data_IF_388948690891
#
_entry.id   IF_388948690891
#
_cell.length_a   1.000
_cell.length_b   1.000
_cell.length_c   1.000
_cell.angle_alpha   90.00
_cell.angle_beta   90.00
_cell.angle_gamma   90.00
#
_symmetry.space_group_name_H-M   'P 1'
#
loop_
_entity.id
_entity.type
_entity.pdbx_description
1 polymer ?
#
# COMPACT_ATOMS: atom_id res chain seq x y z
N UNK A 1 -45.86 -47.52 7.86
CA UNK A 1 -47.03 -46.08 7.82
C UNK A 1 -46.71 -44.81 7.53
N UNK A 2 -46.63 -44.14 6.44
CA UNK A 2 -47.90 -44.19 4.97
C UNK A 2 -46.85 -43.41 4.21
N UNK A 3 -46.90 -44.15 2.78
CA UNK A 3 -46.45 -42.63 1.93
C UNK A 3 -47.36 -41.58 1.33
N UNK A 4 -46.41 -40.59 1.02
CA UNK A 4 -47.53 -40.07 0.06
C UNK A 4 -46.53 -39.94 -1.46
N UNK A 5 -47.84 -39.96 -2.51
CA UNK A 5 -46.93 -39.65 -3.19
C UNK A 5 -47.29 -38.11 -4.06
N UNK A 6 -46.36 -37.83 -5.21
CA UNK A 6 -46.73 -35.98 -6.20
C UNK A 6 -48.16 -36.52 -6.48
N UNK A 7 -49.17 -35.48 -6.97
CA UNK A 7 -49.94 -35.10 -7.84
C UNK A 7 -49.18 -33.48 -8.50
N UNK A 8 -50.16 -33.85 -10.20
CA UNK A 8 -49.98 -33.44 -10.94
C UNK A 8 -50.43 -31.73 -11.27
N UNK A 9 -49.66 -31.11 -11.86
CA UNK A 9 -49.98 -29.79 -13.23
C UNK A 9 -51.49 -29.56 -13.23
N UNK A 10 -51.43 -27.78 -13.30
CA UNK A 10 -51.98 -27.22 -14.16
C UNK A 10 -51.60 -26.45 -14.94
N UNK A 11 -51.64 -26.34 -16.30
CA UNK A 11 -51.33 -25.29 -17.17
C UNK A 11 -51.97 -24.02 -16.94
N UNK A 12 -51.17 -22.96 -17.47
CA UNK A 12 -51.70 -21.46 -18.81
C UNK A 12 -50.36 -21.15 -19.59
N UNK A 13 -50.62 -20.95 -20.64
CA UNK A 13 -50.27 -21.24 -22.00
C UNK A 13 -49.89 -19.63 -21.77
N UNK A 14 -49.20 -18.64 -23.01
CA UNK A 14 -48.78 -17.84 -23.49
C UNK A 14 -49.19 -16.68 -24.01
N UNK A 15 -49.65 -15.64 -24.41
CA UNK A 15 -48.92 -15.09 -25.61
C UNK A 15 -47.82 -13.95 -25.98
N UNK A 16 -46.79 -14.45 -26.79
CA UNK A 16 -46.56 -13.10 -28.22
C UNK A 16 -45.74 -12.20 -28.04
N UNK A 17 -44.69 -11.95 -28.90
CA UNK A 17 -44.39 -10.77 -29.66
C UNK A 17 -44.03 -9.27 -29.39
N UNK A 18 -42.42 -9.05 -29.53
CA UNK A 18 -42.52 -9.05 -30.80
C UNK A 18 -40.84 -8.72 -30.87
N UNK A 19 -40.06 -9.25 -31.94
CA UNK A 19 -39.02 -8.87 -32.41
C UNK A 19 -38.87 -7.59 -33.11
N UNK A 20 -38.02 -6.37 -33.13
CA UNK A 20 -37.92 -5.64 -34.03
C UNK A 20 -36.04 -5.76 -34.50
N UNK A 21 -36.25 -5.99 -35.78
CA UNK A 21 -34.60 -6.43 -36.70
C UNK A 21 -34.90 -4.67 -36.62
N UNK A 22 -33.09 -4.54 -36.50
CA UNK A 22 -32.58 -3.01 -36.88
C UNK A 22 -31.99 -3.94 -37.92
N UNK A 23 -31.87 -3.07 -38.82
CA UNK A 23 -31.75 -3.40 -40.64
C UNK A 23 -30.01 -2.93 -40.64
N UNK A 24 -28.79 -3.77 -40.61
CA UNK A 24 -27.57 -3.32 -40.96
C UNK A 24 -27.59 -2.67 -42.88
N UNK A 25 -27.24 -1.76 -42.33
CA UNK A 25 -26.56 -1.28 -43.84
C UNK A 25 -25.06 -1.39 -43.92
N UNK A 26 -24.57 -2.19 -45.07
CA UNK A 26 -22.93 -1.81 -45.03
C UNK A 26 -22.82 -0.84 -45.91
N UNK A 27 -22.15 0.37 -45.29
CA UNK A 27 -21.34 0.93 -47.13
C UNK A 27 -20.12 0.42 -47.19
N UNK A 28 -20.01 0.13 -48.06
CA UNK A 28 -18.58 -0.23 -48.90
C UNK A 28 -17.66 0.99 -48.83
N UNK A 29 -16.75 1.29 -48.53
CA UNK A 29 -15.46 2.19 -48.83
C UNK A 29 -14.47 1.49 -48.82
N UNK A 30 -13.52 2.18 -50.39
CA UNK A 30 -12.40 0.75 -50.84
C UNK A 30 -11.48 0.45 -50.32
N UNK A 31 -10.45 -0.23 -50.62
CA UNK A 31 -9.48 -1.11 -50.07
C UNK A 31 -8.54 -0.10 -50.96
N UNK A 32 -7.52 1.06 -50.46
CA UNK A 32 -6.23 1.09 -51.68
C UNK A 32 -5.52 0.61 -50.65
N UNK A 33 -4.51 -0.30 -51.11
CA UNK A 33 -3.46 -0.79 -50.38
C UNK A 33 -1.91 -0.22 -50.64
N UNK A 34 -1.80 0.89 -49.31
CA UNK A 34 -0.48 1.23 -49.41
C UNK A 34 0.74 0.32 -48.47
N UNK A 35 1.53 -0.61 -48.34
CA UNK A 35 2.66 -0.93 -47.99
C UNK A 35 3.39 0.32 -47.43
N UNK A 36 2.86 0.61 -46.20
CA UNK A 36 4.50 0.99 -45.51
C UNK A 36 4.26 0.32 -44.24
N UNK A 37 5.44 -0.08 -44.05
CA UNK A 37 6.01 -1.00 -42.70
C UNK A 37 6.58 0.42 -42.00
N UNK A 38 5.46 0.98 -40.55
CA UNK A 38 6.00 1.25 -39.85
C UNK A 38 6.02 1.33 -38.12
N UNK A 39 6.75 0.32 -38.12
CA UNK A 39 7.69 0.54 -37.01
C UNK A 39 6.81 0.70 -35.28
N UNK A 40 6.64 -0.20 -34.67
CA UNK A 40 6.12 0.11 -33.06
C UNK A 40 6.92 1.04 -31.92
N UNK A 41 7.20 2.68 -32.30
CA UNK A 41 7.75 3.21 -31.94
C UNK A 41 6.77 3.23 -30.86
N UNK A 42 7.45 3.00 -29.81
CA UNK A 42 6.51 3.44 -28.27
C UNK A 42 6.68 5.04 -28.15
N UNK A 43 5.86 5.41 -28.43
CA UNK A 43 5.56 7.04 -27.80
C UNK A 43 4.87 7.05 -26.49
N UNK A 44 5.98 7.14 -25.77
CA UNK A 44 5.92 7.45 -24.37
C UNK A 44 4.73 8.70 -23.95
N UNK A 45 3.24 8.02 -24.01
CA UNK A 45 2.33 9.02 -24.05
C UNK A 45 2.51 9.97 -22.42
N UNK A 46 2.93 11.29 -23.20
CA UNK A 46 2.89 12.50 -22.27
C UNK A 46 1.13 12.82 -22.13
N UNK A 47 0.90 13.07 -20.45
CA UNK A 47 -0.78 13.43 -20.07
C UNK A 47 -0.50 15.06 -20.12
N UNK A 48 -1.74 14.82 -20.94
CA UNK A 48 -1.95 16.56 -21.09
C UNK A 48 -2.62 16.83 -19.10
N UNK A 49 -2.52 17.89 -19.27
CA UNK A 49 -3.06 18.97 -17.92
C UNK A 49 -4.59 18.81 -17.78
N UNK A 50 -5.32 18.50 -19.31
CA UNK A 50 -6.74 18.43 -18.90
C UNK A 50 -7.01 17.12 -18.68
N UNK A 51 -5.88 15.81 -18.89
CA UNK A 51 -6.32 14.69 -18.55
C UNK A 51 -6.09 14.41 -17.50
N UNK A 52 -5.04 14.95 -16.57
CA UNK A 52 -4.74 14.76 -15.35
C UNK A 52 -5.72 15.45 -14.26
N UNK A 53 -6.72 16.63 -14.86
CA UNK A 53 -7.74 16.87 -13.75
C UNK A 53 -9.08 15.86 -14.36
N UNK A 54 -8.78 15.69 -15.39
CA UNK A 54 -10.17 14.46 -15.43
C UNK A 54 -9.75 13.31 -14.40
N UNK A 55 -8.46 13.09 -14.18
CA UNK A 55 -8.12 11.88 -13.28
C UNK A 55 -8.33 12.19 -12.15
N UNK A 56 -8.07 13.21 -11.32
CA UNK A 56 -8.00 14.01 -10.21
C UNK A 56 -9.30 14.21 -9.45
N UNK A 57 -10.85 14.50 -10.53
CA UNK A 57 -11.99 13.92 -10.58
C UNK A 57 -12.30 12.73 -10.70
N UNK A 58 -12.05 11.43 -11.67
CA UNK A 58 -12.88 10.30 -11.67
C UNK A 58 -11.91 9.77 -10.59
N UNK A 59 -11.26 10.13 -9.79
CA UNK A 59 -10.43 8.64 -9.12
C UNK A 59 -10.88 8.61 -7.63
N UNK A 60 -11.57 9.79 -7.15
CA UNK A 60 -12.07 9.72 -5.89
C UNK A 60 -13.72 9.07 -6.40
N UNK A 61 -14.52 9.50 -7.22
CA UNK A 61 -15.17 9.10 -7.86
C UNK A 61 -15.78 7.33 -8.12
N UNK A 62 -14.35 6.83 -8.20
CA UNK A 62 -14.38 5.28 -8.45
C UNK A 62 -14.04 4.85 -7.14
N UNK A 63 -13.35 5.39 -5.88
CA UNK A 63 -12.74 5.35 -4.76
C UNK A 63 -14.11 5.01 -3.86
N UNK A 64 -14.78 6.36 -3.81
CA UNK A 64 -16.67 6.42 -3.16
C UNK A 64 -17.39 5.63 -3.62
N UNK A 65 -17.64 5.28 -4.78
CA UNK A 65 -17.75 4.03 -5.24
C UNK A 65 -17.58 2.80 -5.05
N UNK A 66 -16.21 2.41 -4.94
CA UNK A 66 -16.21 1.08 -4.20
C UNK A 66 -15.82 0.73 -5.56
N UNK A 67 -15.43 1.33 -6.76
CA UNK A 67 -14.86 0.56 -7.68
C UNK A 67 -12.77 0.76 -8.08
N UNK A 68 -12.90 -0.48 -7.05
CA UNK A 68 -11.49 -0.23 -6.60
C UNK A 68 -10.54 -0.58 -7.46
N UNK A 69 -10.63 -1.94 -8.16
CA UNK A 69 -9.83 -2.41 -9.15
C UNK A 69 -9.59 -1.11 -10.29
N UNK A 70 -10.86 -0.40 -10.81
CA UNK A 70 -10.25 0.56 -11.73
C UNK A 70 -9.99 1.44 -11.28
N UNK A 71 -9.99 1.96 -10.02
CA UNK A 71 -8.99 2.94 -9.53
C UNK A 71 -7.34 2.57 -9.21
N UNK A 72 -6.76 1.68 -9.27
CA UNK A 72 -5.92 0.75 -8.92
C UNK A 72 -5.42 1.08 -10.61
N UNK A 73 -5.75 0.36 -11.30
CA UNK A 73 -5.65 0.55 -12.37
C UNK A 73 -5.35 1.50 -13.28
N UNK A 74 -6.26 2.69 -13.07
CA UNK A 74 -6.20 4.13 -13.30
C UNK A 74 -4.78 4.64 -12.66
N UNK A 75 -5.00 4.76 -11.66
CA UNK A 75 -3.68 5.07 -10.43
C UNK A 75 -2.46 4.77 -11.08
N UNK A 76 -2.22 3.17 -11.49
CA UNK A 76 -0.86 2.72 -11.89
C UNK A 76 -0.34 3.38 -13.49
N UNK A 77 -1.59 3.31 -14.21
CA UNK A 77 -1.47 3.81 -15.35
C UNK A 77 -0.59 5.24 -15.58
N UNK A 78 -1.39 5.97 -14.69
CA UNK A 78 -1.30 7.85 -14.03
C UNK A 78 0.13 7.94 -13.95
N UNK A 79 0.35 7.27 -12.83
CA UNK A 79 2.04 6.95 -12.06
C UNK A 79 3.24 6.36 -12.62
N UNK A 80 2.77 5.54 -14.50
CA UNK A 80 3.83 5.33 -14.75
C UNK A 80 3.95 6.07 -16.23
N UNK A 81 3.19 7.22 -16.31
CA UNK A 81 3.01 8.21 -17.47
C UNK A 81 4.57 9.13 -17.20
N UNK A 82 4.93 9.60 -18.20
CA UNK A 82 6.13 10.65 -18.28
C UNK A 82 5.64 11.51 -19.02
N UNK A 83 5.68 12.85 -18.04
CA UNK A 83 6.37 13.32 -17.02
C UNK A 83 5.43 12.97 -15.99
N UNK A 84 6.17 12.94 -14.79
CA UNK A 84 5.52 11.95 -13.48
C UNK A 84 4.26 12.76 -12.73
N UNK A 85 3.15 12.60 -12.12
CA UNK A 85 2.10 13.67 -12.14
C UNK A 85 2.64 14.14 -10.92
N UNK A 86 2.89 15.87 -10.78
CA UNK A 86 3.13 16.00 -9.38
C UNK A 86 2.16 15.95 -8.49
N UNK A 87 0.39 16.12 -8.64
CA UNK A 87 -0.63 16.32 -8.20
C UNK A 87 -1.83 15.82 -8.37
N UNK A 88 -1.65 14.02 -8.17
CA UNK A 88 -2.60 13.14 -7.98
C UNK A 88 -3.07 13.03 -6.26
N UNK A 89 -3.89 13.51 -5.87
CA UNK A 89 -4.31 13.08 -4.50
C UNK A 89 -4.64 11.88 -3.81
N UNK A 90 -3.89 10.63 -3.62
CA UNK A 90 -3.85 9.19 -3.33
C UNK A 90 -4.38 8.98 -2.51
N UNK A 91 -4.66 10.14 -1.37
CA UNK A 91 -5.12 9.44 0.04
C UNK A 91 -6.62 9.44 0.29
N UNK A 92 -7.89 9.10 -0.73
CA UNK A 92 -8.88 8.73 -0.66
C UNK A 92 -8.89 7.38 -1.37
N UNK A 93 -7.91 7.48 -2.40
CA UNK A 93 -7.87 5.91 -2.73
C UNK A 93 -7.31 5.23 -1.71
N UNK A 94 -5.77 5.79 -1.08
CA UNK A 94 -5.22 4.55 0.18
C UNK A 94 -6.71 4.51 1.50
N UNK A 95 -7.17 5.18 1.89
CA UNK A 95 -7.84 5.44 3.05
C UNK A 95 -9.15 4.17 2.23
N UNK A 96 -9.78 4.39 1.12
CA UNK A 96 -10.79 3.31 0.69
C UNK A 96 -10.28 1.90 0.47
N UNK A 97 -8.52 1.66 0.12
CA UNK A 97 -7.87 0.66 0.13
C UNK A 97 -8.12 0.02 1.78
N UNK A 98 -7.79 0.95 2.39
CA UNK A 98 -7.42 0.29 3.98
C UNK A 98 -8.85 0.08 4.58
N UNK A 99 -9.77 0.09 4.21
CA UNK A 99 -11.24 -0.16 4.56
C UNK A 99 -11.75 -1.00 3.96
N UNK A 100 -10.88 -1.88 3.29
CA UNK A 100 -11.32 -3.45 2.93
C UNK A 100 -11.15 -4.26 3.91
N UNK A 101 -11.52 -5.46 3.75
CA UNK A 101 -11.64 -6.41 4.77
C UNK A 101 -10.29 -7.09 4.26
N UNK A 102 -9.37 -7.11 3.71
CA UNK A 102 -8.65 -8.30 3.32
C UNK A 102 -6.97 -7.06 2.24
N UNK A 103 -5.93 -8.08 2.81
CA UNK A 103 -4.95 -6.83 1.81
C UNK A 103 -4.66 -6.88 0.49
N UNK A 104 -5.51 -8.02 -0.15
CA UNK A 104 -5.77 -7.97 -1.58
C UNK A 104 -5.41 -6.79 -2.47
N UNK A 105 -6.26 -5.88 -2.53
CA UNK A 105 -5.98 -4.78 -3.27
C UNK A 105 -5.08 -3.95 -2.93
N UNK A 106 -4.90 -3.75 -1.45
CA UNK A 106 -3.61 -3.05 -1.33
C UNK A 106 -2.22 -3.90 -1.62
N UNK A 107 -1.97 -4.73 -1.55
CA UNK A 107 -0.98 -5.43 -2.25
C UNK A 107 -0.59 -5.91 -3.64
N UNK A 108 -2.06 -5.55 -4.35
CA UNK A 108 -1.77 -5.81 -5.64
C UNK A 108 -1.59 -4.28 -6.08
N UNK A 109 -2.23 -3.12 -5.71
CA UNK A 109 -1.08 -1.86 -5.92
C UNK A 109 0.14 -1.77 -5.58
N UNK A 110 0.46 -2.82 -4.18
CA UNK A 110 2.27 -2.16 -4.25
C UNK A 110 3.24 -3.34 -5.32
N UNK A 111 2.50 -4.66 -5.39
CA UNK A 111 3.50 -5.28 -6.30
C UNK A 111 2.74 -4.75 -7.65
N UNK A 112 2.29 -4.21 -8.19
CA UNK A 112 2.12 -3.80 -9.77
C UNK A 112 3.36 -2.44 -9.55
N UNK A 113 3.62 -1.84 -8.68
CA UNK A 113 4.16 -0.38 -8.53
C UNK A 113 5.77 -1.00 -8.60
N UNK A 114 6.09 -1.86 -7.39
CA UNK A 114 7.44 -2.75 -7.50
C UNK A 114 7.82 -2.90 -8.62
N UNK A 115 7.00 -3.72 -9.49
CA UNK A 115 8.17 -4.33 -10.87
C UNK A 115 7.58 -3.56 -11.75
N UNK A 116 7.62 -1.44 -11.20
CA UNK A 116 7.69 -0.55 -12.52
C UNK A 116 9.02 0.26 -12.15
N UNK A 117 10.31 0.52 -12.34
CA UNK A 117 10.83 1.53 -11.75
C UNK A 117 10.77 2.88 -12.02
N UNK A 118 10.10 3.31 -12.80
CA UNK A 118 9.52 4.43 -13.12
C UNK A 118 8.57 5.05 -11.84
N UNK A 119 7.92 4.34 -11.28
CA UNK A 119 6.79 4.71 -10.07
C UNK A 119 8.11 4.22 -8.67
N UNK A 120 9.09 4.04 -8.31
CA UNK A 120 9.27 3.56 -7.28
C UNK A 120 9.44 4.73 -6.10
N UNK A 121 9.60 5.94 -6.88
CA UNK A 121 9.42 7.33 -6.18
C UNK A 121 8.23 7.35 -5.13
N UNK A 122 6.97 6.80 -5.82
CA UNK A 122 5.75 6.88 -5.10
C UNK A 122 5.50 5.61 -3.95
N UNK A 123 6.12 4.79 -3.89
CA UNK A 123 6.11 3.44 -3.03
C UNK A 123 6.30 3.91 -1.46
N UNK A 124 7.60 4.89 -1.14
CA UNK A 124 7.48 5.15 0.21
C UNK A 124 5.85 5.97 0.76
N UNK A 125 5.79 6.95 -0.43
CA UNK A 125 4.88 7.67 0.22
C UNK A 125 3.38 7.28 0.39
N UNK A 126 3.06 6.13 -0.22
CA UNK A 126 2.14 5.29 -0.43
C UNK A 126 1.99 4.48 0.96
N UNK A 127 2.91 3.62 0.86
CA UNK A 127 3.23 3.01 1.79
C UNK A 127 2.89 3.95 3.60
N UNK A 128 3.52 4.99 3.36
CA UNK A 128 3.02 6.17 5.07
C UNK A 128 2.08 6.31 4.91
N UNK A 129 0.85 6.38 4.16
CA UNK A 129 -0.24 6.88 4.13
C UNK A 129 -1.09 5.29 4.56
N UNK A 130 -0.67 4.01 3.79
CA UNK A 130 -1.56 3.29 4.12
C UNK A 130 -1.37 2.88 5.46
N UNK A 131 -0.17 2.48 6.07
CA UNK A 131 0.25 2.55 7.47
C UNK A 131 -0.90 3.42 8.44
N UNK A 132 -0.25 4.36 7.64
CA UNK A 132 -1.45 5.79 9.08
C UNK A 132 -2.74 5.42 8.79
N UNK A 133 -3.43 5.19 7.48
CA UNK A 133 -5.03 4.71 7.66
C UNK A 133 -5.07 3.40 8.30
N UNK A 134 -3.95 2.58 8.50
CA UNK A 134 -4.75 1.12 9.31
C UNK A 134 -4.53 1.10 10.43
N UNK A 135 -3.67 2.08 11.45
CA UNK A 135 -3.10 2.45 12.43
C UNK A 135 -5.01 3.16 13.00
N UNK A 136 -5.28 4.18 11.87
CA UNK A 136 -6.46 5.44 12.27
C UNK A 136 -7.59 4.02 12.41
N UNK A 137 -8.06 3.19 11.46
CA UNK A 137 -8.88 2.06 11.37
C UNK A 137 -8.55 0.89 12.16
N UNK A 138 -7.87 0.99 13.54
CA UNK A 138 -7.50 -0.05 14.11
C UNK A 138 -6.89 -1.36 13.61
N UNK A 139 -6.23 -1.42 13.06
CA UNK A 139 -5.64 -2.27 11.54
C UNK A 139 -4.52 -2.68 11.98
N UNK A 140 -3.68 -2.71 13.06
CA UNK A 140 -2.30 -2.55 13.40
C UNK A 140 -1.31 -4.41 12.59
N UNK A 141 -2.28 -4.85 12.80
CA UNK A 141 -1.34 -6.08 11.85
C UNK A 141 -1.76 -6.40 10.30
N UNK A 142 -2.42 -5.33 9.51
CA UNK A 142 -2.07 -5.00 8.30
C UNK A 142 -1.00 -4.01 8.51
N UNK A 143 -0.99 -2.57 9.11
CA UNK A 143 0.30 -1.61 8.82
C UNK A 143 1.70 -2.92 9.34
N UNK A 144 1.64 -3.62 10.05
CA UNK A 144 2.53 -4.62 10.14
C UNK A 144 3.38 -5.53 9.36
N UNK A 145 1.99 -5.95 7.95
CA UNK A 145 2.54 -6.93 7.19
C UNK A 145 2.85 -5.75 5.83
N UNK A 146 2.66 -4.25 5.76
CA UNK A 146 3.02 -3.52 5.16
C UNK A 146 4.54 -3.17 5.48
N UNK A 147 4.93 -2.70 6.35
CA UNK A 147 6.17 -2.30 7.02
C UNK A 147 7.08 -3.51 6.97
N UNK A 148 6.67 -5.18 6.63
CA UNK A 148 7.65 -6.15 6.69
C UNK A 148 7.74 -6.66 4.75
N UNK A 149 7.00 -5.58 4.15
CA UNK A 149 6.68 -6.08 2.95
C UNK A 149 8.30 -4.55 2.63
N UNK A 150 7.89 -3.46 3.00
CA UNK A 150 8.96 -2.65 3.10
C UNK A 150 10.42 -2.65 3.21
N UNK A 151 10.76 -3.47 4.18
CA UNK A 151 11.59 -3.98 4.60
C UNK A 151 12.53 -5.10 3.91
N UNK A 152 11.87 -5.97 3.26
CA UNK A 152 12.37 -6.83 2.41
C UNK A 152 13.19 -6.52 1.37
N UNK A 153 14.27 -7.83 1.18
CA UNK A 153 15.62 -7.12 0.70
C UNK A 153 15.25 -7.03 -1.13
N UNK A 154 13.94 -7.07 -1.40
CA UNK A 154 13.85 -7.18 -2.40
C UNK A 154 12.83 -6.06 -3.16
N UNK A 155 12.41 -5.05 -2.25
CA UNK A 155 11.79 -3.70 -1.92
C UNK A 155 12.42 -2.68 -2.73
N UNK A 156 12.12 -1.83 -3.29
CA UNK A 156 12.60 -0.58 -3.72
C UNK A 156 12.50 0.23 -2.88
N UNK A 157 11.69 0.23 -1.84
CA UNK A 157 11.59 1.32 -1.03
C UNK A 157 12.40 1.57 0.13
N UNK A 158 13.04 3.15 0.26
CA UNK A 158 13.28 3.51 0.93
C UNK A 158 12.68 4.40 2.59
N UNK A 159 13.38 3.74 3.70
CA UNK A 159 12.41 3.69 4.99
C UNK A 159 12.71 5.47 5.07
N UNK A 160 11.83 6.12 5.79
CA UNK A 160 11.93 7.82 6.02
C UNK A 160 11.78 7.89 7.34
N UNK A 161 12.26 8.92 8.24
CA UNK A 161 12.18 9.28 9.45
C UNK A 161 10.31 9.24 9.70
N UNK A 162 9.58 9.94 8.32
CA UNK A 162 8.09 9.87 8.87
C UNK A 162 6.82 8.70 8.39
N UNK A 163 7.66 7.66 7.96
CA UNK A 163 7.05 5.89 7.99
C UNK A 163 7.39 5.83 9.59
N UNK A 164 8.49 5.62 9.79
CA UNK A 164 9.02 4.82 10.75
C UNK A 164 8.57 5.47 12.62
N UNK A 165 8.41 7.11 11.93
CA UNK A 165 8.11 7.74 13.06
C UNK A 165 6.21 7.02 13.68
N UNK A 166 5.21 7.16 12.25
CA UNK A 166 3.83 6.48 12.26
C UNK A 166 3.82 4.92 12.86
N UNK A 167 4.92 4.28 12.67
CA UNK A 167 5.17 2.90 12.72
C UNK A 167 5.62 2.45 14.14
N UNK A 168 6.54 3.51 14.47
CA UNK A 168 6.72 3.13 16.07
C UNK A 168 5.76 4.15 17.21
N UNK A 169 4.82 4.79 16.77
CA UNK A 169 3.90 5.79 17.60
C UNK A 169 2.68 4.50 17.66
N UNK A 170 2.37 4.26 16.47
CA UNK A 170 1.18 3.17 16.42
C UNK A 170 1.49 2.18 16.91
N UNK A 171 2.29 0.82 16.95
CA UNK A 171 2.60 0.09 17.60
C UNK A 171 2.86 -0.32 18.78
N UNK A 172 3.30 1.36 19.72
CA UNK A 172 3.73 1.50 20.90
C UNK A 172 1.71 1.60 21.37
N UNK A 173 1.32 2.43 20.78
CA UNK A 173 -0.16 3.01 20.75
C UNK A 173 -1.01 1.61 21.60
N UNK A 174 -0.41 0.58 20.53
CA UNK A 174 -1.23 -0.49 20.03
C UNK A 174 -0.61 -2.10 20.99
N UNK A 175 0.09 -1.42 22.24
CA UNK A 175 0.73 -2.48 22.98
C UNK A 175 1.51 -3.91 22.23
N UNK A 176 1.86 -3.15 20.77
CA UNK A 176 3.13 -3.70 20.41
C UNK A 176 4.21 -3.71 20.51
N UNK A 177 4.73 -3.93 21.55
CA UNK A 177 6.11 -2.87 21.80
C UNK A 177 7.64 -3.53 20.83
N UNK A 178 6.85 -4.99 20.75
CA UNK A 178 8.28 -5.79 20.10
C UNK A 178 8.23 -5.46 18.92
N UNK A 179 7.00 -5.05 17.69
CA UNK A 179 7.29 -4.50 16.39
C UNK A 179 7.74 -3.21 16.23
N UNK A 180 8.01 -2.22 17.44
CA UNK A 180 7.99 -1.00 17.34
C UNK A 180 9.47 -0.94 17.57
N UNK A 181 10.09 -2.34 18.32
CA UNK A 181 11.75 -2.00 18.42
C UNK A 181 12.50 -3.04 17.32
N UNK A 182 11.53 -3.41 16.12
CA UNK A 182 11.97 -3.75 15.01
C UNK A 182 11.91 -2.81 14.03
N UNK A 183 11.44 -1.93 13.93
CA UNK A 183 11.06 -0.79 13.43
C UNK A 183 12.47 0.23 13.62
N UNK A 184 12.24 0.59 15.03
CA UNK A 184 13.85 1.39 15.31
C UNK A 184 14.81 0.79 15.16
N UNK A 185 14.71 -0.81 14.89
CA UNK A 185 16.38 -1.79 14.53
C UNK A 185 16.24 -1.65 12.99
N UNK A 186 15.23 -1.37 12.33
CA UNK A 186 15.36 -0.55 10.99
C UNK A 186 15.94 0.22 10.64
N UNK A 187 15.37 1.36 11.23
CA UNK A 187 15.21 2.60 11.53
C UNK A 187 16.97 3.30 11.46
N UNK A 188 17.74 2.21 12.27
CA UNK A 188 19.72 2.68 12.70
C UNK A 188 20.09 1.73 11.69
N UNK A 189 19.30 0.69 11.40
CA UNK A 189 19.79 -0.10 10.33
C UNK A 189 20.55 0.46 9.38
N UNK A 190 19.57 1.29 8.31
CA UNK A 190 20.19 2.55 7.34
C UNK A 190 20.02 3.53 7.89
N UNK A 191 21.30 3.99 9.00
CA UNK A 191 21.33 5.09 9.52
C UNK A 191 20.88 6.41 9.66
N UNK A 192 19.22 5.62 10.16
CA UNK A 192 18.27 6.90 10.28
C UNK A 192 18.18 6.81 11.73
N UNK A 193 18.60 7.91 12.61
CA UNK A 193 18.86 8.55 13.62
C UNK A 193 17.13 8.65 14.31
N UNK A 194 16.88 8.06 15.56
CA UNK A 194 15.91 7.45 16.06
C UNK A 194 15.46 9.08 17.03
N UNK A 195 14.48 10.27 16.60
CA UNK A 195 14.30 11.34 17.47
C UNK A 195 13.89 11.07 18.63
N UNK A 196 14.05 11.86 19.95
CA UNK A 196 13.90 12.35 20.81
C UNK A 196 12.47 11.33 21.60
N UNK A 197 11.47 11.96 20.54
CA UNK A 197 9.69 11.23 20.62
C UNK A 197 9.92 10.02 20.38
N UNK A 198 10.38 9.68 19.34
CA UNK A 198 10.46 7.89 19.37
C UNK A 198 10.61 7.20 20.26
N UNK A 199 12.18 7.48 20.59
CA UNK A 199 13.29 6.86 21.48
C UNK A 199 12.07 6.92 22.75
N UNK A 200 11.21 8.00 23.74
CA UNK A 200 10.45 8.36 24.64
C UNK A 200 9.11 7.13 24.52
N UNK A 201 8.75 7.02 23.05
CA UNK A 201 7.74 6.05 23.04
C UNK A 201 8.13 4.73 23.16
N UNK A 202 9.15 4.74 22.66
CA UNK A 202 9.40 2.74 23.02
C UNK A 202 9.67 2.71 24.58
N UNK A 203 10.75 3.83 25.02
CA UNK A 203 11.23 3.77 26.46
C UNK A 203 9.52 2.81 27.59
N UNK A 204 8.86 4.19 27.08
CA UNK A 204 7.47 4.11 28.12
C UNK A 204 6.79 2.63 27.65
N UNK A 205 6.94 2.45 26.60
CA UNK A 205 6.44 1.13 26.25
C UNK A 205 6.78 -0.33 26.68
N UNK A 206 8.38 -0.40 26.80
CA UNK A 206 9.18 -1.49 27.38
C UNK A 206 8.45 -1.50 29.17
N UNK A 207 8.30 -0.04 29.41
CA UNK A 207 8.06 0.13 31.24
C UNK A 207 6.65 -0.54 31.23
N UNK A 208 5.50 -0.15 30.32
CA UNK A 208 4.36 -1.22 30.64
C UNK A 208 4.08 -2.36 30.48
N UNK A 209 5.80 -2.80 29.95
CA UNK A 209 5.70 -4.09 29.89
C UNK A 209 6.37 -5.15 30.65
N UNK A 210 6.65 -4.17 31.86
CA UNK A 210 7.49 -4.28 33.05
C UNK A 210 9.00 -4.44 32.59
N UNK A 211 9.65 -4.70 31.46
CA UNK A 211 10.85 -4.44 31.07
C UNK A 211 12.08 -3.65 30.98
N UNK A 212 12.45 -3.52 32.56
CA UNK A 212 13.19 -2.06 32.95
C UNK A 212 14.47 -1.95 32.73
N UNK A 213 14.96 -3.29 32.72
CA UNK A 213 16.83 -3.19 32.39
C UNK A 213 16.76 -2.65 30.73
N UNK A 214 16.23 -3.73 29.63
CA UNK A 214 15.59 -3.57 28.67
C UNK A 214 15.53 -1.43 28.79
N UNK A 215 14.79 -1.34 28.53
CA UNK A 215 14.68 0.26 28.43
C UNK A 215 15.49 1.28 29.04
N UNK A 216 16.16 1.08 30.42
CA UNK A 216 17.60 2.03 30.68
C UNK A 216 18.49 1.38 29.67
N UNK A 217 18.65 0.26 29.30
CA UNK A 217 20.26 -0.03 28.52
C UNK A 217 19.78 0.73 26.71
N UNK A 218 18.67 0.70 25.99
CA UNK A 218 17.87 1.15 25.02
C UNK A 218 18.28 2.87 25.03
N UNK A 219 17.48 3.35 26.46
CA UNK A 219 18.01 4.56 26.45
C UNK A 219 19.43 5.15 26.56
N UNK A 220 20.04 4.68 27.09
CA UNK A 220 21.36 4.87 27.18
C UNK A 220 22.20 4.59 25.93
N UNK A 221 22.09 3.54 24.75
CA UNK A 221 22.07 3.34 23.59
C UNK A 221 22.04 4.16 22.86
N UNK A 222 21.25 4.61 22.65
CA UNK A 222 20.66 5.51 21.32
C UNK A 222 20.85 7.09 21.79
N UNK A 223 21.28 7.47 22.92
CA UNK A 223 22.02 8.87 23.41
C UNK A 223 23.18 8.95 22.27
N UNK A 224 24.19 8.19 22.86
CA UNK A 224 25.17 8.04 21.85
C UNK A 224 25.15 7.90 20.48
N UNK A 225 23.98 7.73 19.61
CA UNK A 225 23.59 7.91 18.46
C UNK A 225 23.61 9.42 17.88
N UNK A 226 23.27 10.51 18.58
CA UNK A 226 23.10 11.96 18.78
C UNK A 226 23.87 12.71 18.00
N UNK A 227 25.01 12.29 18.80
CA UNK A 227 26.59 12.92 18.54
C UNK A 227 27.59 12.54 16.77
N UNK A 228 26.61 11.95 16.13
CA UNK A 228 27.19 12.11 14.43
C UNK A 228 28.42 10.74 14.57
N UNK A 229 27.99 9.36 15.61
CA UNK A 229 28.68 8.38 15.82
C UNK A 229 28.94 7.50 14.31
N UNK A 230 29.93 7.62 14.44
CA UNK A 230 30.48 6.48 13.20
C UNK A 230 29.97 4.94 13.21
N UNK A 231 30.43 4.23 12.13
CA UNK A 231 29.47 2.78 11.53
C UNK A 231 29.82 1.63 12.87
N UNK A 232 30.57 1.99 13.83
CA UNK A 232 30.36 0.80 14.92
C UNK A 232 29.94 1.47 16.04
N UNK A 233 29.32 2.41 16.50
CA UNK A 233 28.19 2.52 17.19
C UNK A 233 26.74 2.06 17.00
N UNK A 234 26.72 2.29 15.10
CA UNK A 234 25.28 1.95 14.91
C UNK A 234 25.68 0.37 14.69
N UNK A 235 26.60 -0.62 14.48
CA UNK A 235 26.26 -1.48 14.53
C UNK A 235 26.24 -2.07 15.91
N UNK A 236 26.82 -1.98 17.24
CA UNK A 236 26.72 -2.08 18.97
C UNK A 236 25.16 -1.87 19.12
N UNK A 237 24.29 -0.88 18.24
CA UNK A 237 22.84 -0.41 18.51
C UNK A 237 21.89 -1.62 17.99
N UNK A 238 22.25 -2.12 16.58
CA UNK A 238 21.66 -2.78 16.30
C UNK A 238 21.93 -4.53 16.65
N UNK A 239 22.87 -4.33 17.06
CA UNK A 239 23.63 -5.39 17.75
C UNK A 239 22.43 -5.57 19.59
N UNK A 240 22.20 -4.78 19.97
CA UNK A 240 22.05 -4.41 21.33
C UNK A 240 20.17 -4.79 20.83
N UNK A 241 19.52 -4.15 19.82
CA UNK A 241 18.57 -4.79 19.33
C UNK A 241 18.09 -5.94 19.07
N UNK A 242 18.88 -6.61 18.34
CA UNK A 242 19.18 -8.47 18.13
C UNK A 242 19.04 -8.94 18.98
N UNK A 243 19.82 -8.53 20.45
CA UNK A 243 19.25 -9.41 21.62
C UNK A 243 18.82 -9.04 22.12
N UNK A 244 17.86 -7.95 22.69
CA UNK A 244 16.49 -7.61 22.79
C UNK A 244 15.55 -8.64 21.80
N UNK A 245 15.56 -8.05 20.70
CA UNK A 245 14.30 -9.22 20.35
C UNK A 245 13.87 -10.46 19.92
N UNK A 246 15.37 -11.21 20.01
CA UNK A 246 15.48 -12.82 20.32
C UNK A 246 14.61 -13.08 21.77
N UNK A 247 15.43 -12.02 22.88
CA UNK A 247 14.74 -12.51 24.02
C UNK A 247 12.99 -12.33 24.12
N UNK A 248 12.62 -11.75 23.50
CA UNK A 248 10.74 -11.53 22.96
C UNK A 248 10.16 -12.47 22.86
N UNK A 249 10.94 -13.67 22.10
CA UNK A 249 10.70 -14.45 20.58
C UNK A 249 10.76 -15.96 21.60
N UNK A 250 11.58 -16.04 22.53
CA UNK A 250 11.97 -17.23 23.15
C UNK A 250 11.02 -17.53 24.34
#
# INVERSE_FOLDING_TARGET
MRSLKPKRLHSLACPSKSSIFVVFQPSAARLSSSSSSEEATSSIASLTQEELTKINLLLPRLCLSNHLPKAIHLITTTLLTNPLPKSISLSILVDSLASQPDMTLPMSLLNRLKHSPGAHTYLTPINTMLVASYFRKHKPMEALKVFNWMVRPDSPCVLDEKVCGILVCGFCRNGMVLEALKVLRSMVAVNLVPGRVLRKWVYRGLLREARIKEAVELNEALVWVEDGSGDETVKKVVELFEQMIAVWTD
#
